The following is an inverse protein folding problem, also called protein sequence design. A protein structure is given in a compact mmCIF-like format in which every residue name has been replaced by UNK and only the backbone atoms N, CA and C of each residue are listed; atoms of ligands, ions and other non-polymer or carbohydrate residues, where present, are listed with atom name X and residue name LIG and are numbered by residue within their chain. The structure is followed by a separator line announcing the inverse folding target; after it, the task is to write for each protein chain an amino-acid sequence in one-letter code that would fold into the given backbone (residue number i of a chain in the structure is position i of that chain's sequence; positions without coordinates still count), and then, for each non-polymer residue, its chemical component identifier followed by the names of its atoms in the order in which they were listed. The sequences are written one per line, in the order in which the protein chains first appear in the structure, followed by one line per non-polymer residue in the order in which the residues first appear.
data_IF_364016103304
#
_entry.id   IF_364016103304
#
_cell.length_a   1.000
_cell.length_b   1.000
_cell.length_c   1.000
_cell.angle_alpha   90.00
_cell.angle_beta   90.00
_cell.angle_gamma   90.00
#
_symmetry.space_group_name_H-M   'P 1'
#
loop_
_entity.id
_entity.type
_entity.pdbx_description
1 polymer ?
#
# COMPACT_ATOMS: atom_id res chain seq x y z
N UNK A 1 -5.68 -14.74 24.87
CA UNK A 1 -6.33 -13.98 23.87
C UNK A 1 -4.92 -12.39 24.45
N UNK A 2 -4.36 -11.95 23.56
CA UNK A 2 -3.33 -10.77 23.87
C UNK A 2 -3.83 -9.49 23.11
N UNK A 3 -4.67 -8.87 24.02
CA UNK A 3 -5.00 -7.72 23.46
C UNK A 3 -4.10 -6.69 23.54
N UNK A 4 -3.61 -6.39 22.74
CA UNK A 4 -2.79 -5.02 21.36
C UNK A 4 -3.77 -3.85 21.68
N UNK A 5 -3.90 -3.65 22.93
CA UNK A 5 -4.30 -2.18 23.24
C UNK A 5 -3.63 -0.86 21.84
N UNK A 6 -3.72 -1.01 20.70
CA UNK A 6 -3.12 0.01 20.06
C UNK A 6 -3.83 1.19 20.04
N UNK A 7 -3.22 1.98 20.43
CA UNK A 7 -3.69 3.72 20.76
C UNK A 7 -4.31 3.95 19.32
N UNK A 8 -5.40 4.67 19.26
CA UNK A 8 -6.01 5.10 18.06
C UNK A 8 -5.07 5.26 17.15
N UNK A 9 -5.26 4.71 16.29
CA UNK A 9 -4.38 5.32 14.77
C UNK A 9 -5.00 6.69 14.27
N UNK A 10 -4.14 7.91 14.71
CA UNK A 10 -4.34 9.15 13.94
C UNK A 10 -3.37 9.31 12.93
N UNK A 11 -4.33 9.23 11.99
CA UNK A 11 -3.63 10.61 10.88
C UNK A 11 -2.94 11.73 11.40
N UNK A 12 -2.26 12.75 10.91
CA UNK A 12 -2.55 13.55 10.47
C UNK A 12 -3.47 14.87 10.40
N UNK A 13 -4.82 14.35 10.40
CA UNK A 13 -6.17 14.78 10.28
C UNK A 13 -6.97 14.28 10.95
N UNK A 14 -6.89 13.63 12.21
CA UNK A 14 -7.61 13.32 13.49
C UNK A 14 -8.49 12.33 13.39
N UNK A 15 -8.70 11.25 11.75
CA UNK A 15 -9.76 10.57 11.60
C UNK A 15 -9.93 8.98 12.29
N UNK A 16 -10.89 8.44 13.36
CA UNK A 16 -10.56 7.20 13.78
C UNK A 16 -10.10 6.29 12.32
N UNK A 17 -9.44 5.33 11.92
CA UNK A 17 -9.63 4.13 11.30
C UNK A 17 -10.06 3.13 12.05
N UNK A 18 -10.85 2.83 13.10
CA UNK A 18 -10.85 1.80 14.13
C UNK A 18 -11.30 0.55 13.46
N UNK A 19 -12.47 0.89 13.14
CA UNK A 19 -13.30 -0.69 12.41
C UNK A 19 -13.20 -1.95 11.62
N UNK A 20 -12.23 -0.95 10.57
CA UNK A 20 -11.76 -2.13 9.26
C UNK A 20 -10.51 -2.22 9.92
N UNK A 21 -9.64 -1.74 10.57
CA UNK A 21 -8.34 -1.71 9.76
C UNK A 21 -7.64 -3.14 10.81
N UNK A 22 -8.86 -3.22 12.50
CA UNK A 22 -7.91 -4.78 12.84
C UNK A 22 -7.97 -5.88 12.39
N UNK A 23 -9.39 -5.72 11.68
CA UNK A 23 -10.27 -6.88 10.88
C UNK A 23 -9.68 -7.56 9.85
N UNK A 24 -9.20 -6.02 9.09
CA UNK A 24 -7.94 -6.44 7.91
C UNK A 24 -6.57 -7.01 8.69
N UNK A 25 -6.26 -6.08 9.18
CA UNK A 25 -4.95 -7.04 10.01
C UNK A 25 -4.77 -8.18 10.42
N UNK A 26 -5.90 -8.59 11.26
CA UNK A 26 -6.51 -10.00 11.67
C UNK A 26 -6.89 -10.83 10.50
N UNK A 27 -7.43 -10.45 9.45
CA UNK A 27 -7.64 -11.27 8.27
C UNK A 27 -6.89 -11.56 7.49
N UNK A 28 -5.92 -11.14 7.21
CA UNK A 28 -4.48 -11.20 6.40
C UNK A 28 -2.96 -10.96 7.14
N UNK A 29 -3.42 -10.99 8.75
CA UNK A 29 -2.40 -11.77 9.20
C UNK A 29 -0.63 -10.54 8.95
N UNK A 30 -1.39 -9.72 8.04
CA UNK A 30 -0.17 -8.53 8.62
C UNK A 30 -0.48 -7.47 9.67
N UNK A 31 0.58 -7.28 9.88
CA UNK A 31 1.43 -6.48 11.23
C UNK A 31 0.89 -5.14 10.69
N UNK A 32 -0.08 -4.40 11.36
CA UNK A 32 -0.64 -2.97 11.26
C UNK A 32 0.31 -1.88 10.88
N UNK A 33 1.25 -1.92 11.53
CA UNK A 33 2.56 -1.20 11.33
C UNK A 33 3.04 -1.12 9.83
N UNK A 34 2.94 -2.68 9.19
CA UNK A 34 3.31 -2.37 7.64
C UNK A 34 2.41 -1.56 6.92
N UNK A 35 0.79 -1.50 7.18
CA UNK A 35 -0.47 -1.20 6.36
C UNK A 35 -0.09 0.37 6.70
N UNK A 36 -0.02 0.82 8.07
CA UNK A 36 0.46 2.56 8.36
C UNK A 36 1.57 2.67 7.38
N UNK A 37 2.94 2.15 6.97
CA UNK A 37 3.94 2.73 6.72
C UNK A 37 3.44 3.23 5.17
N UNK A 38 3.03 1.90 4.49
CA UNK A 38 2.67 1.77 3.22
C UNK A 38 1.68 3.20 2.89
N UNK A 39 0.81 3.22 3.72
CA UNK A 39 -0.19 4.38 3.80
C UNK A 39 0.65 6.01 3.76
N UNK A 40 1.42 5.98 4.79
CA UNK A 40 1.89 7.27 5.11
C UNK A 40 3.01 7.00 3.57
N UNK A 41 3.52 5.99 2.98
CA UNK A 41 4.23 6.01 1.77
C UNK A 41 3.25 6.99 0.68
N UNK A 42 1.99 5.96 0.55
CA UNK A 42 1.28 6.31 -0.32
C UNK A 42 0.68 7.86 0.09
N UNK A 43 0.58 8.72 -1.25
CA UNK A 43 -0.04 10.38 -0.72
C UNK A 43 -1.20 9.89 -1.40
N UNK A 44 -1.88 9.00 -1.06
CA UNK A 44 -3.65 8.67 -1.49
C UNK A 44 -4.43 9.63 -0.51
N UNK A 45 -5.42 9.89 -0.82
CA UNK A 45 -6.63 10.29 -0.23
C UNK A 45 -8.31 9.42 -0.73
N UNK A 46 -8.89 9.83 -0.16
CA UNK A 46 -10.73 9.32 -0.30
C UNK A 46 -11.18 10.08 -1.88
N UNK A 47 -11.01 9.68 -2.70
CA UNK A 47 -11.57 9.95 -4.00
C UNK A 47 -10.44 9.58 -5.16
N UNK A 48 -9.30 9.88 -4.41
CA UNK A 48 -8.08 9.93 -5.32
C UNK A 48 -8.36 8.81 -6.76
N UNK A 49 -7.54 9.26 -7.79
CA UNK A 49 -7.58 8.88 -9.27
C UNK A 49 -6.46 9.25 -10.11
N UNK A 50 -5.32 9.07 -9.73
CA UNK A 50 -3.85 9.51 -9.99
C UNK A 50 -3.59 8.85 -10.73
N UNK A 51 -3.64 10.09 -12.43
CA UNK A 51 -2.61 9.11 -13.48
C UNK A 51 -1.62 8.76 -13.75
N UNK A 52 -1.23 7.68 -13.77
CA UNK A 52 -0.04 7.06 -14.40
C UNK A 52 0.52 7.14 -16.05
N UNK A 53 0.93 8.17 -16.20
CA UNK A 53 1.35 8.62 -17.42
C UNK A 53 2.56 7.61 -18.67
N UNK A 54 2.76 7.52 -19.55
CA UNK A 54 3.89 6.74 -20.25
C UNK A 54 3.90 7.45 -21.40
N UNK A 55 4.75 7.31 -21.73
CA UNK A 55 5.62 7.53 -23.08
C UNK A 55 6.14 6.55 -24.36
N UNK A 56 5.89 6.82 -25.71
CA UNK A 56 6.22 5.74 -26.60
C UNK A 56 6.63 6.62 -27.93
N UNK A 57 7.92 6.09 -28.55
CA UNK A 57 7.63 6.81 -29.70
C UNK A 57 7.18 6.10 -30.95
N UNK A 58 6.43 6.69 -31.92
CA UNK A 58 5.56 6.80 -32.78
C UNK A 58 6.53 7.33 -33.87
N UNK A 59 7.52 6.93 -34.75
CA UNK A 59 7.96 7.42 -36.01
C UNK A 59 9.20 8.61 -35.41
N UNK A 60 9.53 9.70 -35.50
CA UNK A 60 9.93 10.89 -34.80
C UNK A 60 9.07 11.37 -33.96
N UNK A 61 8.10 10.87 -33.88
CA UNK A 61 6.82 11.75 -32.72
C UNK A 61 6.85 10.96 -31.23
N UNK A 62 6.90 12.35 -29.99
CA UNK A 62 6.37 11.14 -28.90
C UNK A 62 5.26 10.95 -28.14
N UNK A 63 4.41 10.36 -27.98
CA UNK A 63 3.52 10.26 -27.17
C UNK A 63 3.14 10.10 -26.07
N UNK A 64 2.31 11.10 -24.97
CA UNK A 64 1.97 10.30 -24.00
C UNK A 64 0.68 10.02 -23.84
N UNK A 65 0.20 8.94 -23.00
CA UNK A 65 -0.58 8.00 -22.95
C UNK A 65 -0.60 8.05 -21.09
N UNK A 66 -2.34 8.15 -20.48
CA UNK A 66 -2.54 7.63 -19.33
C UNK A 66 -2.49 5.94 -19.40
N UNK A 67 -1.50 5.43 -18.50
CA UNK A 67 -1.28 3.61 -18.78
C UNK A 67 -2.25 2.68 -17.41
N UNK A 68 -2.28 3.35 -16.60
CA UNK A 68 -2.79 3.24 -15.36
C UNK A 68 -3.65 4.44 -14.79
N UNK A 69 -4.42 4.02 -13.14
CA UNK A 69 -4.53 5.00 -12.28
C UNK A 69 -3.83 4.53 -10.93
N UNK A 70 -3.75 5.30 -10.14
CA UNK A 70 -3.45 4.72 -8.41
C UNK A 70 -5.18 5.26 -8.08
N UNK A 71 -5.38 4.34 -6.91
CA UNK A 71 -7.13 4.74 -6.51
C UNK A 71 -6.97 4.87 -5.46
N UNK A 72 -7.76 5.55 -5.24
CA UNK A 72 -7.93 6.29 -3.17
C UNK A 72 -6.83 6.15 -2.37
N UNK A 73 -6.93 5.91 -1.69
CA UNK A 73 -6.08 6.12 0.02
C UNK A 73 -5.06 5.40 -0.28
N UNK A 74 -5.54 3.73 -0.66
CA UNK A 74 -3.66 3.02 -0.45
C UNK A 74 -2.91 3.26 -2.19
N UNK A 75 -3.77 3.90 -3.02
CA UNK A 75 -2.99 3.98 -4.18
C UNK A 75 -3.24 2.73 -4.97
N UNK A 76 -3.87 2.09 -4.60
CA UNK A 76 -4.24 0.67 -5.88
C UNK A 76 -3.94 1.25 -6.87
N UNK A 77 -3.15 0.32 -8.02
CA UNK A 77 -3.31 0.51 -9.34
C UNK A 77 -4.41 -0.19 -9.64
N UNK A 78 -4.83 0.77 -11.03
CA UNK A 78 -6.51 0.22 -11.38
C UNK A 78 -6.30 -1.10 -12.40
N UNK A 79 -4.44 -1.58 -12.71
CA UNK A 79 -4.34 -2.60 -13.53
C UNK A 79 -4.80 -3.92 -13.02
N UNK A 80 -4.85 -3.73 -11.51
CA UNK A 80 -5.41 -5.28 -10.64
C UNK A 80 -7.25 -5.05 -10.91
N UNK A 81 -8.04 -3.87 -11.43
CA UNK A 81 -9.18 -4.39 -12.13
C UNK A 81 -9.35 -4.62 -12.93
N UNK A 82 -8.51 -4.82 -13.60
CA UNK A 82 -8.58 -6.11 -15.07
C UNK A 82 -8.16 -7.72 -15.11
N UNK A 83 -7.90 -8.26 -15.73
CA UNK A 83 -7.06 -9.20 -16.18
C UNK A 83 -5.92 -9.30 -16.16
N UNK A 84 -5.37 -8.39 -16.55
CA UNK A 84 -3.74 -8.07 -16.08
C UNK A 84 -3.13 -8.22 -14.68
N UNK A 85 -4.22 -8.15 -13.88
CA UNK A 85 -3.99 -7.86 -12.42
C UNK A 85 -4.00 -8.86 -11.42
N UNK A 86 -4.57 -8.91 -10.27
CA UNK A 86 -5.60 -9.68 -9.71
C UNK A 86 -6.95 -9.71 -9.36
N UNK A 87 -7.72 -8.88 -10.60
CA UNK A 87 -8.59 -9.51 -10.93
C UNK A 87 -9.86 -8.98 -9.74
N UNK A 88 -9.41 -7.81 -9.48
CA UNK A 88 -10.68 -7.17 -8.17
C UNK A 88 -11.91 -7.39 -8.34
N UNK A 89 -12.74 -7.07 -9.24
CA UNK A 89 -13.89 -7.41 -9.80
C UNK A 89 -14.70 -8.60 -9.95
N UNK A 90 -13.72 -9.56 -9.98
CA UNK A 90 -13.73 -11.11 -9.43
C UNK A 90 -14.70 -11.33 -8.15
N UNK A 91 -13.93 -10.34 -6.77
CA UNK A 91 -14.13 -10.26 -5.82
C UNK A 91 -15.59 -9.51 -5.49
N UNK A 92 -15.88 -8.50 -6.29
CA UNK A 92 -16.70 -7.58 -6.15
C UNK A 92 -16.37 -6.36 -5.68
N UNK A 93 -14.77 -6.22 -5.85
CA UNK A 93 -14.43 -4.89 -5.96
C UNK A 93 -14.20 -3.92 -6.98
N UNK A 94 -14.63 -2.80 -7.26
CA UNK A 94 -15.23 -1.87 -8.40
C UNK A 94 -14.10 -0.50 -8.23
N UNK A 95 -13.48 -0.16 -8.98
CA UNK A 95 -12.64 0.89 -8.98
C UNK A 95 -13.51 2.18 -8.31
N UNK A 96 -14.52 2.68 -8.23
CA UNK A 96 -15.74 3.43 -7.09
C UNK A 96 -15.01 2.78 -5.55
N UNK A 97 -15.03 1.59 -5.76
CA UNK A 97 -14.88 1.11 -4.12
C UNK A 97 -13.38 1.43 -3.44
N UNK A 98 -12.35 1.13 -4.31
CA UNK A 98 -11.20 1.09 -4.17
C UNK A 98 -10.98 2.79 -3.77
N UNK A 99 -11.75 4.10 -4.45
CA UNK A 99 -11.32 5.40 -4.28
C UNK A 99 -12.35 5.72 -3.25
N UNK A 100 -13.40 5.41 -2.98
CA UNK A 100 -14.19 5.98 -1.83
C UNK A 100 -14.62 5.26 -0.38
N UNK A 101 -14.33 3.79 -0.34
CA UNK A 101 -14.30 2.94 0.25
C UNK A 101 -12.81 2.95 1.21
N UNK A 102 -12.93 3.43 2.28
CA UNK A 102 -11.28 3.78 2.73
C UNK A 102 -11.12 2.14 3.39
N UNK A 103 -12.17 1.41 4.07
CA UNK A 103 -11.92 -0.20 4.27
C UNK A 103 -11.27 -1.36 2.99
N UNK A 104 -12.55 -0.41 1.99
CA UNK A 104 -11.97 -1.32 0.55
C UNK A 104 -10.17 -1.35 0.43
N UNK A 105 -10.34 0.07 0.09
CA UNK A 105 -8.78 0.56 -0.01
C UNK A 105 -7.49 -0.12 0.87
N UNK A 106 -8.08 -0.12 2.28
CA UNK A 106 -7.15 -1.12 3.27
C UNK A 106 -7.39 -2.40 2.80
N UNK A 107 -8.32 -2.79 2.52
CA UNK A 107 -8.59 -4.70 2.58
C UNK A 107 -7.64 -4.75 1.19
N UNK A 108 -7.95 -4.07 0.12
CA UNK A 108 -6.96 -4.26 -0.92
C UNK A 108 -5.21 -4.32 -1.25
N UNK A 109 -5.12 -3.40 0.11
CA UNK A 109 -3.85 -3.18 -0.21
C UNK A 109 -3.10 -4.28 0.82
N UNK A 110 -3.71 -4.77 2.00
CA UNK A 110 -3.11 -5.69 2.45
C UNK A 110 -3.54 -7.10 2.09
N UNK A 111 -4.28 -7.61 1.01
CA UNK A 111 -4.31 -8.32 0.07
C UNK A 111 -3.09 -8.31 -0.64
N UNK A 112 -3.09 -7.31 -1.36
CA UNK A 112 -1.91 -6.85 -2.20
C UNK A 112 0.01 -7.18 -1.92
N UNK A 113 -0.07 -6.66 -0.52
CA UNK A 113 1.00 -6.77 0.16
C UNK A 113 1.58 -8.00 0.41
N UNK A 114 0.38 -8.80 0.76
CA UNK A 114 0.68 -10.69 1.20
C UNK A 114 0.92 -11.36 -0.32
N UNK A 115 -0.10 -10.51 -1.16
CA UNK A 115 0.16 -11.65 -2.67
C UNK A 115 1.28 -11.21 -3.35
N UNK A 116 1.98 -10.03 -3.06
CA UNK A 116 3.31 -9.86 -3.60
C UNK A 116 4.29 -9.87 -2.80
N UNK A 117 4.27 -10.01 -1.38
CA UNK A 117 5.44 -10.75 -0.45
C UNK A 117 5.14 -11.89 -0.60
N UNK A 118 4.03 -12.93 -1.12
CA UNK A 118 4.50 -14.58 -0.92
C UNK A 118 5.23 -14.76 -2.68
N UNK A 119 5.35 -13.79 -3.36
CA UNK A 119 5.42 -13.39 -5.26
C UNK A 119 7.24 -13.29 -4.82
N UNK A 120 7.64 -12.48 -4.11
CA UNK A 120 8.70 -12.24 -3.91
C UNK A 120 9.70 -13.55 -3.40
N UNK A 121 9.08 -13.32 -2.29
CA UNK A 121 9.87 -14.73 -1.58
C UNK A 121 9.68 -15.95 -2.44
N UNK A 122 8.99 -16.22 -3.65
CA UNK A 122 9.64 -17.19 -4.73
C UNK A 122 11.05 -17.55 -4.83
N UNK A 123 11.68 -16.21 -5.25
CA UNK A 123 12.92 -15.89 -5.69
C UNK A 123 13.87 -15.15 -4.51
N UNK A 124 13.71 -14.98 -3.15
CA UNK A 124 14.44 -14.12 -2.63
C UNK A 124 14.38 -14.89 -0.60
N UNK A 125 15.30 -14.39 0.00
CA UNK A 125 15.34 -15.20 1.00
C UNK A 125 15.54 -13.47 2.21
N UNK A 126 14.88 -13.31 3.03
CA UNK A 126 14.69 -12.49 4.53
C UNK A 126 15.94 -12.52 4.97
N UNK A 127 17.29 -12.30 4.60
CA UNK A 127 18.48 -12.22 5.63
C UNK A 127 18.80 -10.79 5.76
N UNK A 128 18.38 -9.71 6.01
CA UNK A 128 18.15 -8.29 6.32
C UNK A 128 16.76 -7.54 6.39
N UNK A 129 17.02 -6.60 6.90
CA UNK A 129 16.48 -5.69 7.13
C UNK A 129 15.71 -4.70 6.02
N UNK A 130 17.28 -4.59 5.03
CA UNK A 130 16.33 -4.50 3.78
C UNK A 130 15.78 -4.87 2.85
N UNK A 131 15.99 -6.53 3.06
CA UNK A 131 14.87 -7.31 2.43
C UNK A 131 13.89 -7.24 3.02
N UNK A 132 13.17 -6.92 4.42
CA UNK A 132 12.44 -7.16 4.26
C UNK A 132 11.45 -5.67 3.95
N UNK A 133 12.09 -4.55 3.93
CA UNK A 133 10.78 -3.51 3.18
C UNK A 133 11.35 -4.03 1.40
N UNK A 134 12.04 -4.22 1.13
CA UNK A 134 12.25 -4.82 -0.37
C UNK A 134 10.53 -5.58 -0.60
N UNK A 135 10.38 -7.15 0.08
CA UNK A 135 9.67 -7.39 -0.03
C UNK A 135 7.81 -7.07 0.40
N UNK A 136 8.13 -5.82 1.58
CA UNK A 136 6.54 -4.97 1.25
C UNK A 136 6.88 -4.00 0.04
N UNK A 137 8.17 -3.35 -0.69
CA UNK A 137 7.87 -2.65 -1.42
C UNK A 137 7.38 -3.40 -2.95
N UNK A 138 7.28 -4.60 -3.17
CA UNK A 138 6.98 -5.45 -4.28
C UNK A 138 5.44 -5.39 -4.23
N UNK A 139 4.49 -4.76 -3.10
CA UNK A 139 3.33 -4.53 -3.58
C UNK A 139 3.73 -3.48 -4.63
N UNK A 140 4.25 -2.10 -4.63
CA UNK A 140 4.53 -0.98 -5.32
C UNK A 140 4.74 -1.55 -6.79
N UNK A 141 5.92 -2.13 -6.31
CA UNK A 141 6.95 -2.94 -7.96
C UNK A 141 7.73 -4.15 -7.90
N UNK A 142 7.62 -5.14 -8.41
CA UNK A 142 8.61 -5.93 -9.12
C UNK A 142 9.97 -5.70 -9.34
N UNK A 143 10.13 -4.46 -9.88
CA UNK A 143 11.11 -4.57 -10.95
C UNK A 143 12.30 -4.01 -9.70
N UNK A 144 13.42 -3.87 -9.96
CA UNK A 144 13.79 -4.06 -9.25
C UNK A 144 14.44 -2.80 -8.47
N UNK A 145 14.63 -1.94 -9.55
CA UNK A 145 14.93 -0.48 -9.59
C UNK A 145 13.82 0.31 -8.74
N UNK A 146 12.43 0.24 -9.07
CA UNK A 146 11.71 1.13 -8.34
C UNK A 146 11.38 0.21 -7.60
N UNK A 147 11.27 -1.18 -7.24
CA UNK A 147 11.13 -1.62 -5.51
C UNK A 147 12.15 -1.61 -4.97
N UNK A 148 13.78 -0.63 -4.97
CA UNK A 148 14.48 -0.42 -4.22
C UNK A 148 14.19 1.19 -3.76
N UNK A 149 13.62 2.00 -4.82
CA UNK A 149 12.98 3.43 -4.42
C UNK A 149 12.32 3.39 -3.79
N UNK A 150 11.12 2.21 -3.53
CA UNK A 150 10.58 2.45 -2.99
C UNK A 150 10.82 2.00 -1.36
N UNK A 151 11.13 0.87 -1.06
CA UNK A 151 11.66 0.05 -0.04
C UNK A 151 12.48 1.55 0.99
N UNK A 152 13.46 2.10 0.36
CA UNK A 152 13.88 3.81 0.88
C UNK A 152 13.15 4.55 1.14
N UNK A 153 12.03 4.74 0.70
CA UNK A 153 10.43 5.59 1.11
C UNK A 153 9.67 4.88 1.92
N UNK A 154 9.78 3.83 2.14
CA UNK A 154 9.10 2.93 3.30
C UNK A 154 10.01 2.53 4.44
N UNK A 155 11.35 2.75 4.36
CA UNK A 155 12.39 3.09 5.53
C UNK A 155 11.74 4.23 5.95
N UNK A 156 12.13 4.82 5.51
CA UNK A 156 11.76 6.80 6.20
C UNK A 156 10.60 6.97 6.71
N UNK A 157 9.31 6.42 6.04
CA UNK A 157 7.93 6.33 6.69
C UNK A 157 7.54 5.40 8.10
N UNK A 158 8.57 4.35 7.91
CA UNK A 158 8.37 3.49 9.19
C UNK A 158 9.09 3.96 10.28
N UNK A 159 9.90 4.74 10.41
CA UNK A 159 10.95 5.66 11.43
C UNK A 159 10.12 6.72 11.86
N UNK A 160 9.25 7.37 11.18
CA UNK A 160 8.20 8.55 11.09
C UNK A 160 7.11 7.85 12.11
N UNK A 161 6.88 6.44 11.59
CA UNK A 161 5.42 5.69 12.13
C UNK A 161 6.05 5.56 13.89
N UNK A 162 7.23 4.71 14.22
CA UNK A 162 8.04 4.76 14.83
C UNK A 162 7.86 5.86 16.50
N UNK A 163 8.69 6.82 15.58
CA UNK A 163 8.96 8.28 16.26
C UNK A 163 7.30 8.74 16.89
N UNK A 164 6.43 8.36 16.09
CA UNK A 164 5.11 9.12 16.57
C UNK A 164 4.56 8.13 17.64
N UNK A 165 4.75 6.97 17.56
CA UNK A 165 4.05 5.83 18.78
C UNK A 165 4.84 6.24 19.66
N UNK A 166 6.21 6.25 19.86
CA UNK A 166 6.80 6.71 20.83
C UNK A 166 6.25 7.93 21.56
N UNK A 167 6.24 8.91 20.94
CA UNK A 167 5.41 10.23 20.85
C UNK A 167 4.60 10.08 22.47
N UNK A 168 3.21 9.61 21.47
CA UNK A 168 1.84 9.11 21.66
C UNK A 168 1.95 8.57 23.10
N UNK A 169 2.97 7.37 23.19
CA UNK A 169 3.22 6.79 24.48
C UNK A 169 3.43 7.56 25.77
N UNK A 170 4.81 8.43 25.22
CA UNK A 170 4.71 9.30 26.14
C UNK A 170 4.59 10.05 26.98
N UNK A 171 2.99 10.97 25.97
CA UNK A 171 2.20 12.02 26.52
C UNK A 171 0.69 11.12 27.27
N UNK A 172 0.96 9.89 27.39
CA UNK A 172 0.05 9.22 28.06
C UNK A 172 0.37 9.02 29.62
#
# INVERSE_FOLDING_TARGET
MIDFYYPAYFDNAGVPFDHCFADVTRHYEINPEVILTVLMTESGYPGAKVPNKRTRKEGNQTITYVASYDLGRAQINSVHLTSKGVNFPQYGVTEEKLRWNDCISISASAFMIRYSAEKWLENHRLTSVDDWFRMIASYNSMTPKYNEIYAARLKESYAKLQSRMKQAVAKK
#
